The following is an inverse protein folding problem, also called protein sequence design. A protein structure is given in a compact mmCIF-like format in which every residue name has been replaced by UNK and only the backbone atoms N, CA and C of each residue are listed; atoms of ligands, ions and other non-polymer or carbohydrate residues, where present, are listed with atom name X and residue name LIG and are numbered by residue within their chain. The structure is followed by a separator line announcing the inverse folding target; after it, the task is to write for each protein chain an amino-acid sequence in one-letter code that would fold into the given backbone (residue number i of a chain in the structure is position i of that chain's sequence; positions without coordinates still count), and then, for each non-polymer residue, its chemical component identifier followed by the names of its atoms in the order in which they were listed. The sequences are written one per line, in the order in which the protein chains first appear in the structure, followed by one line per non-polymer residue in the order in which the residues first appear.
data_IF_132346261120
#
_entry.id   IF_132346261120
#
_cell.length_a   1.000
_cell.length_b   1.000
_cell.length_c   1.000
_cell.angle_alpha   90.00
_cell.angle_beta   90.00
_cell.angle_gamma   90.00
#
_symmetry.space_group_name_H-M   'P 1'
#
loop_
_entity.id
_entity.type
_entity.pdbx_description
1 polymer ?
#
# COMPACT_ATOMS: atom_id res chain seq x y z
N UNK A 1 23.62 -11.49 8.77
CA UNK A 1 22.28 -11.65 9.23
C UNK A 1 21.27 -10.62 8.33
N UNK A 2 20.03 -11.28 8.20
CA UNK A 2 19.43 -10.07 7.37
C UNK A 2 18.50 -9.59 8.20
N UNK A 3 18.36 -8.26 8.07
CA UNK A 3 16.80 -7.92 9.13
C UNK A 3 16.18 -8.30 8.33
N UNK A 4 14.66 -8.40 9.33
CA UNK A 4 13.49 -8.36 8.98
C UNK A 4 12.84 -7.85 8.04
N UNK A 5 13.41 -6.44 7.80
CA UNK A 5 12.84 -5.63 6.77
C UNK A 5 13.56 -6.29 5.14
N UNK A 6 14.94 -6.74 5.00
CA UNK A 6 15.29 -7.02 4.10
C UNK A 6 14.51 -8.51 3.60
N UNK A 7 13.80 -9.24 4.42
CA UNK A 7 13.36 -11.03 4.34
C UNK A 7 12.21 -10.00 3.74
N UNK A 8 11.12 -9.00 4.18
CA UNK A 8 9.99 -8.64 3.68
C UNK A 8 10.06 -8.09 2.11
N UNK A 9 10.97 -7.37 2.16
CA UNK A 9 11.67 -6.54 0.63
C UNK A 9 11.47 -7.67 -0.46
N UNK A 10 12.25 -8.64 0.33
CA UNK A 10 12.56 -9.82 -0.66
C UNK A 10 10.91 -10.85 -1.63
N UNK A 11 10.57 -10.81 -0.21
CA UNK A 11 9.37 -11.83 -0.23
C UNK A 11 8.59 -10.66 -1.35
N UNK A 12 8.02 -9.52 -0.69
CA UNK A 12 7.36 -8.55 -1.62
C UNK A 12 7.48 -8.68 -3.36
N UNK A 13 8.96 -8.51 -3.54
CA UNK A 13 9.20 -8.65 -4.71
C UNK A 13 9.01 -9.85 -5.78
N UNK A 14 9.12 -11.22 -5.22
CA UNK A 14 8.75 -12.80 -5.74
C UNK A 14 6.96 -12.17 -5.73
N UNK A 15 6.60 -12.04 -4.83
CA UNK A 15 5.12 -11.50 -5.12
C UNK A 15 4.87 -10.71 -6.64
N UNK A 16 5.49 -9.74 -6.24
CA UNK A 16 4.99 -8.69 -7.57
C UNK A 16 5.21 -9.33 -8.41
N UNK A 17 6.25 -9.67 -9.38
CA UNK A 17 6.29 -10.30 -10.17
C UNK A 17 5.48 -11.47 -10.84
N UNK A 18 5.25 -12.09 -9.95
CA UNK A 18 4.05 -13.29 -9.98
C UNK A 18 2.93 -12.93 -10.00
N UNK A 19 2.18 -11.40 -9.64
CA UNK A 19 1.12 -11.15 -9.62
C UNK A 19 0.88 -10.04 -10.83
N UNK A 20 1.94 -9.73 -11.39
CA UNK A 20 1.87 -8.71 -12.70
C UNK A 20 1.97 -10.01 -14.00
N UNK A 21 1.82 -11.41 -13.61
CA UNK A 21 2.14 -12.51 -14.71
C UNK A 21 0.03 -12.70 -14.74
N UNK A 22 -0.65 -12.45 -13.72
CA UNK A 22 -1.77 -12.84 -13.11
C UNK A 22 -2.75 -12.01 -13.68
N UNK A 23 -2.23 -10.61 -13.54
CA UNK A 23 -3.47 -9.40 -13.73
C UNK A 23 -2.00 -8.45 -14.40
N UNK A 24 -2.04 -8.26 -15.52
CA UNK A 24 -0.94 -7.09 -16.12
C UNK A 24 -1.43 -5.72 -16.50
N UNK A 25 -0.52 -5.23 -16.18
CA UNK A 25 -0.87 -3.84 -15.07
C UNK A 25 -1.51 -3.28 -16.89
N UNK A 26 -1.31 -3.36 -18.42
CA UNK A 26 -2.27 -2.77 -19.02
C UNK A 26 -3.42 -3.63 -19.29
N UNK A 27 -4.28 -4.42 -18.74
CA UNK A 27 -5.29 -4.72 -18.01
C UNK A 27 -6.69 -3.74 -17.54
N UNK A 28 -5.51 -2.75 -17.00
CA UNK A 28 -6.57 -2.04 -15.71
C UNK A 28 -5.70 -0.50 -15.81
N UNK A 29 -4.94 -0.64 -16.33
CA UNK A 29 -3.98 0.65 -15.82
C UNK A 29 -5.49 2.04 -16.74
N UNK A 30 -6.05 1.79 -17.86
CA UNK A 30 -6.71 2.74 -18.42
C UNK A 30 -8.14 3.15 -17.32
N UNK A 31 -8.59 1.79 -16.61
CA UNK A 31 -9.19 2.06 -15.59
C UNK A 31 -9.53 2.68 -14.64
N UNK A 32 -8.34 2.88 -13.96
CA UNK A 32 -7.62 3.75 -13.13
C UNK A 32 -8.22 5.26 -12.82
N UNK A 33 -9.15 5.48 -11.72
CA UNK A 33 -9.45 6.89 -11.82
C UNK A 33 -8.54 7.63 -10.90
N UNK A 34 -8.62 9.01 -10.45
CA UNK A 34 -7.53 9.67 -9.51
C UNK A 34 -8.70 9.63 -8.38
N UNK A 35 -7.96 9.04 -6.79
CA UNK A 35 -8.78 9.08 -5.47
C UNK A 35 -9.74 10.08 -5.41
N UNK A 36 -11.22 10.18 -5.05
CA UNK A 36 -11.69 11.17 -4.58
C UNK A 36 -11.77 11.66 -3.11
N UNK A 37 -10.71 10.91 -2.41
CA UNK A 37 -10.14 10.85 -1.11
C UNK A 37 -9.16 11.93 -0.82
N UNK A 38 -9.31 12.88 -0.10
CA UNK A 38 -8.02 13.58 0.04
C UNK A 38 -7.13 13.21 1.39
N UNK A 39 -6.60 12.33 1.38
CA UNK A 39 -5.41 11.53 2.19
C UNK A 39 -4.57 12.93 3.09
N UNK A 40 -4.17 13.85 2.73
CA UNK A 40 -3.53 15.01 3.24
C UNK A 40 -4.55 15.79 3.98
N UNK A 41 -5.88 15.64 3.87
CA UNK A 41 -6.75 16.64 4.40
C UNK A 41 -7.64 16.75 5.32
N UNK A 42 -7.53 14.94 5.82
CA UNK A 42 -8.08 14.24 7.32
C UNK A 42 -7.01 14.16 8.16
N UNK A 43 -7.42 15.08 9.26
CA UNK A 43 -6.93 15.38 10.57
C UNK A 43 -6.27 13.52 10.98
N UNK A 44 -5.15 14.13 11.83
CA UNK A 44 -4.83 13.09 12.69
C UNK A 44 -5.43 12.88 13.78
N UNK A 45 -6.57 13.29 13.75
CA UNK A 45 -7.71 12.98 15.39
C UNK A 45 -7.75 11.97 16.07
N UNK A 46 -6.82 11.29 16.52
CA UNK A 46 -7.21 10.46 17.39
C UNK A 46 -6.63 11.11 18.56
N UNK A 47 -7.33 12.61 19.14
CA UNK A 47 -6.75 12.47 20.48
C UNK A 47 -8.03 11.74 21.45
N UNK A 48 -7.23 10.66 21.55
CA UNK A 48 -7.86 9.69 22.91
C UNK A 48 -7.96 10.57 24.53
N UNK A 49 -8.60 11.18 24.78
CA UNK A 49 -9.02 11.90 25.72
C UNK A 49 -9.44 10.89 26.96
N UNK A 50 -7.95 10.28 27.47
CA UNK A 50 -8.31 9.55 28.79
C UNK A 50 -9.01 10.68 29.84
N UNK A 51 -10.14 10.44 30.34
CA UNK A 51 -10.75 11.11 31.49
C UNK A 51 -10.12 10.80 32.68
N UNK A 52 -9.35 11.40 33.32
CA UNK A 52 -9.37 11.75 34.85
C UNK A 52 -10.02 11.05 35.92
#
# INVERSE_FOLDING_TARGET
MQTVLAKIVADKAIWVEARKQQQPLASFQNDVVPSSRRFYDAPAGYSHRVYS
#
